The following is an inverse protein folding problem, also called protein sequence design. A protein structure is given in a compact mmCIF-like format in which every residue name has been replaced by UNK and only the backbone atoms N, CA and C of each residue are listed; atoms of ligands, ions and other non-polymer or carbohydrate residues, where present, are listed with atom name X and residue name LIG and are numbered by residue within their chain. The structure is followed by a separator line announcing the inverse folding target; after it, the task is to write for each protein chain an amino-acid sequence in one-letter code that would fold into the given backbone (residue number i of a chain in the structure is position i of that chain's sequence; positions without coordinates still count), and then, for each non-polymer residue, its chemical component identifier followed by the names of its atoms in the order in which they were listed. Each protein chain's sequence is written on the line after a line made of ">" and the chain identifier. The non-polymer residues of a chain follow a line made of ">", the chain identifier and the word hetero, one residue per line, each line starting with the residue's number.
data_IF_726337599873
#
_entry.id   IF_726337599873
#
_cell.length_a   1.000
_cell.length_b   1.000
_cell.length_c   1.000
_cell.angle_alpha   90.00
_cell.angle_beta   90.00
_cell.angle_gamma   90.00
#
_symmetry.space_group_name_H-M   'P 1'
#
loop_
_entity.id
_entity.type
_entity.pdbx_description
1 polymer ?
#
# COMPACT_ATOMS: atom_id res chain seq x y z
N UNK A 1 8.34 -19.64 1.15
CA UNK A 1 8.95 -21.01 0.28
C UNK A 1 10.63 -21.17 0.55
N UNK A 2 10.98 -21.98 1.05
CA UNK A 2 12.58 -22.26 1.56
C UNK A 2 13.16 -22.20 -0.06
N UNK A 3 14.18 -21.21 0.48
CA UNK A 3 14.94 -19.83 -0.08
C UNK A 3 14.56 -19.22 -0.97
N UNK A 4 13.81 -17.83 -0.46
CA UNK A 4 14.36 -16.61 -1.12
C UNK A 4 15.38 -16.16 -1.58
N UNK A 5 16.12 -16.53 -2.77
CA UNK A 5 17.08 -16.38 -3.49
C UNK A 5 17.50 -15.22 -2.13
N UNK A 6 19.12 -15.74 -2.08
CA UNK A 6 19.86 -14.48 -1.55
C UNK A 6 20.32 -13.38 -2.40
N UNK A 7 19.88 -13.03 -3.53
CA UNK A 7 19.83 -12.33 -4.88
C UNK A 7 18.75 -11.52 -4.40
N UNK A 8 17.44 -12.00 -4.15
CA UNK A 8 16.34 -10.76 -3.79
C UNK A 8 16.37 -10.59 -2.30
N UNK A 9 16.82 -10.81 -1.42
CA UNK A 9 16.99 -10.46 -0.13
C UNK A 9 17.02 -8.71 -0.34
N UNK A 10 17.98 -8.32 -0.92
CA UNK A 10 18.06 -6.70 -0.92
C UNK A 10 16.51 -5.76 -1.44
N UNK A 11 15.57 -6.54 -1.95
CA UNK A 11 14.48 -6.11 -2.52
C UNK A 11 13.46 -6.60 -1.59
N UNK A 12 13.27 -7.50 -1.65
CA UNK A 12 12.01 -8.48 -0.78
C UNK A 12 12.44 -8.55 0.96
N UNK A 13 13.12 -8.29 1.12
CA UNK A 13 13.30 -8.54 3.06
C UNK A 13 12.26 -7.28 3.53
N UNK A 14 12.10 -5.75 3.25
CA UNK A 14 11.17 -5.28 3.39
C UNK A 14 9.62 -5.68 3.28
N UNK A 15 9.27 -6.63 2.61
CA UNK A 15 7.94 -7.95 2.47
C UNK A 15 7.99 -9.08 3.10
N UNK A 16 9.27 -9.78 3.89
CA UNK A 16 9.77 -11.20 4.35
C UNK A 16 9.36 -12.04 3.66
N UNK A 17 10.27 -11.50 1.75
CA UNK A 17 10.58 -12.47 0.77
C UNK A 17 9.27 -12.60 -0.04
N UNK A 18 7.95 -12.02 0.14
CA UNK A 18 7.65 -12.31 -1.34
C UNK A 18 7.30 -10.89 -2.18
N UNK A 19 6.86 -11.15 -3.17
CA UNK A 19 6.97 -10.02 -4.14
C UNK A 19 5.30 -9.13 -4.23
N UNK A 20 5.28 -7.90 -3.03
CA UNK A 20 4.24 -7.20 -2.96
C UNK A 20 3.78 -6.07 -3.89
N UNK A 21 4.87 -5.48 -4.67
CA UNK A 21 5.45 -4.17 -5.30
C UNK A 21 5.49 -4.23 -6.66
N UNK A 22 5.18 -3.60 -7.06
CA UNK A 22 5.53 -3.25 -8.81
C UNK A 22 6.99 -2.41 -8.93
N UNK A 23 7.13 -1.71 -8.01
CA UNK A 23 8.60 -1.16 -7.51
C UNK A 23 9.51 -2.27 -7.32
N UNK A 24 9.04 -3.55 -6.59
CA UNK A 24 9.57 -4.85 -6.54
C UNK A 24 10.38 -5.31 -7.48
N UNK A 25 9.30 -5.40 -8.54
CA UNK A 25 9.64 -6.08 -10.09
C UNK A 25 10.52 -5.35 -10.74
N UNK A 26 10.61 -4.31 -10.92
CA UNK A 26 11.23 -3.33 -11.35
C UNK A 26 12.93 -3.33 -11.16
N UNK A 27 13.05 -3.66 -9.58
CA UNK A 27 14.16 -3.92 -9.31
C UNK A 27 14.81 -5.04 -9.77
N UNK A 28 13.54 -6.53 -9.65
CA UNK A 28 14.17 -7.27 -10.01
C UNK A 28 14.99 -7.94 -11.58
N UNK A 29 14.11 -7.03 -12.07
CA UNK A 29 14.42 -7.12 -13.68
C UNK A 29 15.69 -6.03 -13.82
N UNK A 30 16.00 -4.79 -13.64
CA UNK A 30 17.37 -4.33 -13.11
C UNK A 30 18.53 -5.26 -12.57
N UNK A 31 18.42 -5.37 -11.47
CA UNK A 31 19.38 -5.93 -10.77
C UNK A 31 19.88 -7.75 -11.16
N UNK A 32 19.02 -8.26 -11.42
CA UNK A 32 19.25 -9.67 -12.02
C UNK A 32 19.47 -10.11 -13.55
N UNK A 33 18.31 -9.26 -14.09
CA UNK A 33 18.33 -9.63 -15.81
C UNK A 33 19.23 -7.99 -16.35
N UNK A 34 19.57 -7.03 -16.08
CA UNK A 34 20.11 -6.03 -16.17
C UNK A 34 19.53 -5.28 -17.45
N UNK A 35 18.34 -5.17 -17.20
CA UNK A 35 17.18 -4.40 -17.50
C UNK A 35 17.60 -2.54 -17.82
N UNK A 36 17.29 -1.68 -18.25
CA UNK A 36 17.67 -0.04 -18.04
C UNK A 36 16.20 -0.32 -17.27
N UNK A 37 16.14 0.83 -16.40
CA UNK A 37 15.01 1.65 -15.91
C UNK A 37 13.88 1.97 -16.86
N UNK A 38 14.12 1.98 -18.25
CA UNK A 38 13.02 2.41 -19.39
C UNK A 38 12.39 1.06 -19.37
N UNK A 39 12.87 -0.25 -19.60
CA UNK A 39 12.41 -1.33 -19.66
C UNK A 39 11.69 -1.69 -19.15
N UNK A 40 12.31 -1.95 -17.31
CA UNK A 40 11.52 -2.17 -16.31
C UNK A 40 10.72 -2.03 -15.99
N UNK A 41 10.51 -0.28 -16.26
CA UNK A 41 9.18 0.28 -16.36
C UNK A 41 7.72 0.12 -17.35
N UNK A 42 8.41 -0.48 -18.70
CA UNK A 42 7.43 -1.06 -19.33
C UNK A 42 6.99 -2.21 -19.12
N UNK A 43 7.35 -2.86 -18.58
CA UNK A 43 7.08 -4.44 -17.40
C UNK A 43 6.36 -4.19 -16.89
N UNK A 44 6.59 -3.15 -15.76
CA UNK A 44 5.24 -1.74 -14.72
C UNK A 44 3.76 -1.76 -15.02
N UNK A 45 4.06 -1.23 -16.35
CA UNK A 45 3.17 -0.60 -17.15
C UNK A 45 2.02 -2.03 -17.61
N UNK A 46 2.67 -2.81 -17.93
CA UNK A 46 2.32 -4.19 -18.01
C UNK A 46 1.20 -5.12 -17.27
N UNK A 47 1.99 -5.04 -16.40
CA UNK A 47 1.18 -5.55 -14.99
C UNK A 47 0.04 -4.59 -14.53
N UNK A 48 0.10 -2.65 -14.21
CA UNK A 48 -0.75 -2.35 -14.24
C UNK A 48 -1.72 -2.28 -15.03
N UNK A 49 -1.74 -2.76 -16.46
CA UNK A 49 -2.99 -2.99 -17.08
C UNK A 49 -3.01 -4.49 -17.50
N UNK A 50 -2.67 -5.61 -16.51
CA UNK A 50 -3.67 -6.94 -16.42
C UNK A 50 -2.22 -7.75 -17.59
N UNK A 51 -1.50 -6.97 -18.64
CA UNK A 51 -1.19 -7.85 -19.86
C UNK A 51 -0.43 -8.93 -19.39
N UNK A 52 -0.71 -10.02 -19.24
CA UNK A 52 0.09 -11.15 -19.15
C UNK A 52 0.88 -11.51 -20.67
N UNK A 53 0.47 -11.60 -21.40
CA UNK A 53 0.58 -12.14 -22.79
C UNK A 53 2.60 -11.11 -22.75
N UNK A 54 2.05 -9.94 -22.32
CA UNK A 54 3.62 -8.75 -22.44
C UNK A 54 4.66 -9.48 -21.72
N UNK A 55 4.21 -9.71 -20.30
CA UNK A 55 5.11 -10.05 -19.26
C UNK A 55 5.66 -11.75 -19.78
N UNK A 56 4.79 -12.03 -20.08
CA UNK A 56 5.20 -13.86 -20.50
C UNK A 56 6.17 -13.50 -21.50
N UNK A 57 5.69 -13.20 -22.72
CA UNK A 57 6.49 -12.63 -23.47
C UNK A 57 8.36 -12.22 -23.30
N UNK A 58 8.59 -11.77 -22.31
CA UNK A 58 9.67 -11.02 -22.20
C UNK A 58 10.56 -11.85 -20.70
N UNK A 59 10.13 -13.16 -20.84
CA UNK A 59 10.93 -14.44 -20.30
C UNK A 59 12.20 -14.68 -20.75
N UNK A 60 12.32 -14.83 -22.06
CA UNK A 60 13.52 -15.03 -22.92
C UNK A 60 14.57 -13.87 -22.67
N UNK A 61 14.01 -12.98 -22.65
CA UNK A 61 15.19 -11.54 -22.23
C UNK A 61 15.56 -11.75 -20.98
N UNK A 62 14.35 -11.72 -19.87
CA UNK A 62 15.22 -12.08 -18.80
C UNK A 62 15.97 -13.21 -18.45
N UNK A 63 15.66 -14.11 -18.80
CA UNK A 63 16.62 -15.23 -18.80
C UNK A 63 18.11 -15.49 -19.39
N UNK A 64 17.88 -15.28 -20.52
CA UNK A 64 19.17 -15.41 -21.68
C UNK A 64 19.55 -14.24 -22.25
N UNK A 65 18.80 -12.80 -21.96
CA UNK A 65 19.28 -11.57 -22.47
C UNK A 65 18.70 -10.75 -23.86
N UNK A 66 18.94 -10.01 -24.26
CA UNK A 66 18.52 -9.64 -25.18
C UNK A 66 19.31 -8.98 -26.08
N UNK A 67 20.96 -8.87 -27.04
CA UNK A 67 21.31 -7.97 -27.48
C UNK A 67 20.95 -6.30 -28.24
N UNK A 68 19.49 -7.19 -29.15
CA UNK A 68 19.34 -5.98 -29.62
C UNK A 68 18.72 -4.50 -28.52
N UNK A 69 18.73 -5.03 -27.18
CA UNK A 69 17.97 -4.25 -26.55
C UNK A 69 19.16 -4.08 -25.54
N UNK A 70 20.04 -4.31 -25.53
CA UNK A 70 21.39 -4.04 -24.68
C UNK A 70 21.13 -4.89 -23.17
N UNK A 71 20.30 -6.19 -23.02
CA UNK A 71 19.75 -6.57 -21.99
C UNK A 71 20.74 -7.58 -21.84
N UNK A 72 21.62 -8.07 -20.88
CA UNK A 72 22.86 -8.79 -20.26
C UNK A 72 21.69 -10.37 -20.20
N UNK A 73 20.68 -10.30 -19.80
CA UNK A 73 20.10 -11.62 -19.39
C UNK A 73 20.45 -11.99 -17.55
N UNK A 74 19.88 -12.93 -17.00
CA UNK A 74 20.19 -13.38 -15.77
C UNK A 74 21.19 -14.37 -15.52
N UNK A 75 21.28 -15.14 -16.70
CA UNK A 75 22.29 -16.27 -16.90
C UNK A 75 23.60 -15.66 -17.09
N UNK A 76 23.52 -14.68 -17.96
CA UNK A 76 24.79 -13.58 -17.80
C UNK A 76 25.45 -13.01 -16.76
N UNK A 77 24.57 -12.81 -15.83
CA UNK A 77 24.90 -11.96 -14.68
C UNK A 77 24.79 -13.07 -13.71
N UNK A 78 25.38 -14.38 -13.70
CA UNK A 78 25.45 -15.32 -12.25
C UNK A 78 24.50 -15.88 -11.88
N UNK A 79 23.01 -15.58 -12.42
CA UNK A 79 22.19 -16.48 -11.59
C UNK A 79 21.93 -18.06 -12.78
N UNK A 80 21.69 -18.84 -11.73
CA UNK A 80 21.78 -20.22 -12.25
C UNK A 80 20.42 -19.96 -13.46
N UNK A 81 20.16 -20.80 -14.81
CA UNK A 81 19.25 -20.68 -15.22
C UNK A 81 17.79 -21.21 -14.73
N UNK A 82 17.98 -21.98 -14.23
CA UNK A 82 16.53 -22.62 -13.73
C UNK A 82 16.12 -21.90 -12.38
N UNK A 83 17.12 -21.30 -11.44
CA UNK A 83 16.57 -20.25 -10.85
C UNK A 83 15.93 -19.46 -11.56
N UNK A 84 16.41 -18.55 -12.18
CA UNK A 84 16.04 -17.33 -13.20
C UNK A 84 14.31 -17.89 -14.03
N UNK A 85 14.44 -18.80 -14.07
CA UNK A 85 13.28 -19.49 -14.51
C UNK A 85 11.71 -19.47 -13.41
N UNK A 86 12.33 -19.64 -12.03
CA UNK A 86 11.78 -19.75 -10.42
C UNK A 86 11.57 -18.56 -10.49
N UNK A 87 12.32 -17.63 -10.09
CA UNK A 87 11.87 -16.28 -9.96
C UNK A 87 11.18 -15.77 -11.15
N UNK A 88 10.40 -16.38 -12.35
CA UNK A 88 9.87 -15.64 -13.58
C UNK A 88 8.98 -16.23 -13.45
N UNK A 89 8.34 -17.20 -13.11
CA UNK A 89 7.46 -18.15 -12.70
C UNK A 89 6.87 -17.23 -11.44
N UNK A 90 7.70 -17.38 -10.47
CA UNK A 90 6.57 -16.03 -9.38
C UNK A 90 6.64 -14.84 -9.51
N UNK A 91 7.28 -14.09 -10.21
CA UNK A 91 6.90 -12.64 -10.74
C UNK A 91 5.53 -13.23 -11.81
N UNK A 92 5.61 -14.08 -12.57
CA UNK A 92 3.97 -14.32 -13.16
C UNK A 92 2.99 -14.38 -12.45
N UNK A 93 2.79 -15.44 -11.51
CA UNK A 93 1.52 -15.66 -10.22
C UNK A 93 1.80 -14.36 -9.66
N UNK A 94 2.84 -13.63 -9.33
CA UNK A 94 2.45 -11.94 -8.31
C UNK A 94 1.76 -10.61 -9.73
N UNK A 95 2.02 -10.44 -10.96
CA UNK A 95 1.78 -9.92 -11.31
C UNK A 95 0.58 -8.95 -11.59
N UNK A 96 -0.47 -10.14 -11.67
CA UNK A 96 -1.83 -9.88 -11.60
C UNK A 96 -2.04 -9.22 -10.43
N UNK A 97 -1.38 -8.99 -9.27
CA UNK A 97 -1.73 -8.45 -7.30
C UNK A 97 -0.52 -7.45 -7.46
N UNK A 98 0.19 -7.28 -7.60
CA UNK A 98 1.24 -6.70 -7.35
C UNK A 98 0.50 -4.78 -7.58
N UNK A 99 1.13 -4.31 -6.31
CA UNK A 99 0.44 -2.76 -6.22
C UNK A 99 0.86 -1.56 -6.14
N UNK A 100 1.17 -0.56 -6.34
CA UNK A 100 2.26 0.54 -6.62
C UNK A 100 3.09 1.12 -5.38
N UNK A 101 3.84 0.99 -4.41
CA UNK A 101 4.03 1.09 -3.36
C UNK A 101 3.83 2.57 -3.02
N UNK A 102 4.62 3.08 -3.89
CA UNK A 102 3.92 4.26 -3.30
C UNK A 102 2.45 5.22 -3.14
N UNK A 103 1.76 4.58 -3.68
CA UNK A 103 0.04 4.86 -3.38
C UNK A 103 0.35 4.20 -2.21
N UNK A 104 0.44 2.92 -2.08
CA UNK A 104 0.30 2.54 -0.90
C UNK A 104 0.65 3.06 0.17
N UNK A 105 2.08 3.68 0.51
CA UNK A 105 3.04 4.33 1.75
C UNK A 105 2.23 5.78 1.49
N UNK A 106 1.38 6.75 0.71
CA UNK A 106 0.84 7.71 1.30
C UNK A 106 -0.20 7.31 1.64
N UNK A 107 -0.99 6.52 1.42
CA UNK A 107 -2.43 6.22 1.77
C UNK A 107 -2.32 6.01 3.49
N UNK A 108 -0.99 4.26 4.06
CA UNK A 108 -0.54 4.22 4.86
C UNK A 108 -0.03 5.08 6.10
N UNK A 109 0.53 6.45 5.43
CA UNK A 109 0.83 7.78 6.85
C UNK A 109 -0.33 8.08 7.03
N UNK A 110 -1.33 8.16 6.43
CA UNK A 110 -2.92 8.90 6.54
C UNK A 110 -3.55 7.88 7.33
N UNK A 111 -3.41 6.39 7.27
CA UNK A 111 -4.07 5.95 8.44
C UNK A 111 -3.89 5.53 9.77
N UNK A 112 -1.91 6.13 9.63
CA UNK A 112 -0.89 5.64 10.85
C UNK A 112 -1.35 6.72 11.62
N UNK A 113 -1.75 8.59 10.76
CA UNK A 113 -1.94 9.18 11.13
C UNK A 113 -3.61 9.11 12.35
N UNK A 114 -4.15 8.99 11.44
CA UNK A 114 -5.62 8.65 12.44
C UNK A 114 -5.25 7.66 13.36
N UNK A 115 -5.09 6.78 13.06
CA UNK A 115 -5.03 5.99 14.17
C UNK A 115 -4.10 6.68 15.58
N UNK A 116 -3.14 6.96 14.99
CA UNK A 116 -2.10 8.00 16.75
C UNK A 116 -3.17 9.41 16.64
N UNK A 117 -3.84 9.72 16.05
CA UNK A 117 -5.08 10.32 16.50
C UNK A 117 -5.74 9.98 17.59
N UNK A 118 -6.69 9.23 17.19
CA UNK A 118 -7.59 8.05 17.96
C UNK A 118 -6.89 7.86 19.20
N UNK A 119 -5.80 7.06 19.18
CA UNK A 119 -5.19 6.58 20.38
C UNK A 119 -4.49 7.55 21.05
N UNK A 120 -4.59 8.81 21.23
CA UNK A 120 -3.45 9.62 22.23
C UNK A 120 -4.26 10.94 22.66
N UNK A 121 -5.46 11.13 21.34
CA UNK A 121 -6.55 12.70 21.67
C UNK A 121 -7.63 11.74 21.02
N UNK A 122 -8.51 10.82 21.75
CA UNK A 122 -9.69 10.22 20.88
C UNK A 122 -10.44 11.49 21.17
N UNK A 123 -10.91 12.19 22.18
CA UNK A 123 -12.07 13.23 22.52
C UNK A 123 -12.09 13.85 21.09
N UNK A 124 -10.82 14.81 20.91
CA UNK A 124 -10.45 15.63 19.55
C UNK A 124 -10.95 14.91 18.28
N UNK A 125 -10.40 13.74 18.26
CA UNK A 125 -10.42 13.22 17.07
C UNK A 125 -11.61 12.90 16.64
N UNK A 126 -12.70 12.42 17.55
CA UNK A 126 -14.06 11.75 17.48
C UNK A 126 -15.06 13.08 17.32
N UNK A 127 -14.50 14.06 17.63
CA UNK A 127 -15.39 15.50 17.65
C UNK A 127 -15.33 15.78 16.51
N UNK A 128 -13.66 15.76 16.23
CA UNK A 128 -13.26 16.35 14.44
C UNK A 128 -14.22 15.44 13.35
N UNK A 129 -14.39 13.95 13.73
CA UNK A 129 -14.85 13.10 13.16
C UNK A 129 -16.15 13.17 12.95
N UNK A 130 -17.08 13.68 13.83
CA UNK A 130 -18.33 13.78 14.14
C UNK A 130 -18.72 15.07 12.99
N UNK A 131 -17.93 15.77 12.94
CA UNK A 131 -18.36 17.39 12.62
C UNK A 131 -17.91 16.98 11.10
N UNK A 132 -16.92 16.24 10.47
CA UNK A 132 -16.52 16.25 8.92
C UNK A 132 -17.97 15.31 8.19
N UNK A 133 -18.56 14.58 8.91
CA UNK A 133 -19.95 13.86 8.10
C UNK A 133 -21.35 14.30 9.03
N UNK A 134 -21.34 15.70 9.58
CA UNK A 134 -22.83 16.21 9.90
C UNK A 134 -23.94 15.93 9.30
N UNK A 135 -24.08 15.90 7.56
CA UNK A 135 -25.03 15.61 7.15
C UNK A 135 -25.20 14.62 6.73
N UNK A 136 -24.72 13.25 7.09
CA UNK A 136 -24.30 12.21 7.20
C UNK A 136 -25.15 11.28 8.21
N UNK A 137 -26.15 11.13 8.53
CA UNK A 137 -27.00 10.38 9.51
C UNK A 137 -26.14 9.37 10.18
N UNK A 138 -26.43 8.47 8.77
CA UNK A 138 -25.90 6.92 9.01
C UNK A 138 -24.13 6.80 9.69
N UNK A 139 -23.47 7.67 9.00
CA UNK A 139 -22.04 7.97 9.82
C UNK A 139 -21.70 8.29 10.72
N UNK A 140 -22.85 9.38 11.16
CA UNK A 140 -23.00 10.30 12.58
C UNK A 140 -23.42 9.40 13.53
N UNK A 141 -24.28 8.43 13.29
CA UNK A 141 -25.12 7.41 14.23
C UNK A 141 -23.80 6.17 14.45
N UNK A 142 -23.03 5.67 13.50
CA UNK A 142 -21.89 5.15 13.53
C UNK A 142 -21.00 5.01 14.79
N UNK A 143 -20.28 6.69 14.19
CA UNK A 143 -19.02 7.05 15.13
C UNK A 143 -19.79 7.83 17.05
N UNK A 144 -20.84 7.97 16.85
CA UNK A 144 -21.49 7.88 18.18
C UNK A 144 -21.19 6.18 18.70
N UNK A 145 -21.95 5.10 18.07
CA UNK A 145 -21.66 4.01 18.50
C UNK A 145 -20.01 3.61 18.72
N UNK A 146 -18.76 4.04 18.37
CA UNK A 146 -17.73 3.97 18.89
C UNK A 146 -17.00 5.01 19.80
N UNK A 147 -17.70 6.06 19.94
CA UNK A 147 -17.84 6.80 20.77
C UNK A 147 -18.06 6.24 22.71
N UNK A 148 -19.15 5.62 21.90
CA UNK A 148 -19.46 4.44 23.46
C UNK A 148 -18.67 3.48 23.60
N UNK A 149 -18.00 2.94 22.73
CA UNK A 149 -17.40 1.92 22.72
C UNK A 149 -15.51 2.03 23.76
N UNK A 150 -15.21 3.44 23.30
CA UNK A 150 -14.44 4.24 23.99
C UNK A 150 -14.71 4.90 24.93
N UNK A 151 -15.41 5.08 25.95
CA UNK A 151 -15.90 5.39 27.03
C UNK A 151 -16.39 6.50 26.77
N UNK A 152 -16.46 7.32 25.97
CA UNK A 152 -16.25 9.06 25.70
C UNK A 152 -17.89 9.44 25.46
N UNK A 153 -18.96 10.00 26.49
CA UNK A 153 -20.29 10.39 26.70
C UNK A 153 -20.16 11.45 25.83
N UNK A 154 -21.48 11.26 25.09
CA UNK A 154 -22.50 12.41 24.01
C UNK A 154 -23.09 12.97 25.07
N UNK A 155 -22.71 14.51 25.18
CA UNK A 155 -23.69 15.18 25.73
C UNK A 155 -25.10 15.88 24.93
N UNK A 156 -26.10 16.08 25.11
CA UNK A 156 -27.18 16.92 24.55
C UNK A 156 -26.67 17.98 23.94
N UNK A 157 -27.24 18.77 22.69
CA UNK A 157 -27.18 20.19 22.81
C UNK A 157 -27.54 21.09 23.64
N UNK A 158 -26.74 22.03 23.83
CA UNK A 158 -27.17 23.03 24.80
C UNK A 158 -26.78 24.45 24.08
N UNK A 159 -28.01 25.60 24.39
CA UNK A 159 -28.33 26.55 23.86
C UNK A 159 -26.96 27.73 24.48
N UNK A 160 -26.56 27.55 25.42
CA UNK A 160 -25.51 28.12 26.32
C UNK A 160 -23.97 27.72 26.02
N UNK A 161 -23.68 26.44 26.21
CA UNK A 161 -22.65 25.80 25.84
C UNK A 161 -22.10 24.84 24.54
N UNK A 162 -23.04 24.24 23.78
CA UNK A 162 -22.85 23.83 21.96
C UNK A 162 -22.82 25.18 21.33
N UNK A 163 -21.33 25.02 20.19
CA UNK A 163 -20.97 25.69 19.18
C UNK A 163 -21.94 25.04 18.03
N UNK A 164 -21.19 25.91 17.22
CA UNK A 164 -21.91 25.29 15.45
C UNK A 164 -21.33 23.50 15.52
N UNK A 165 -20.45 23.37 15.71
CA UNK A 165 -19.61 21.98 15.59
C UNK A 165 -19.68 21.23 16.77
N UNK A 166 -19.09 20.00 16.96
CA UNK A 166 -19.45 19.10 18.05
C UNK A 166 -17.64 19.42 18.43
N UNK A 167 -17.78 19.63 20.03
CA UNK A 167 -16.65 20.26 20.92
C UNK A 167 -16.60 18.99 22.22
N UNK A 168 -15.80 19.12 22.64
CA UNK A 168 -14.97 18.41 23.50
C UNK A 168 -14.95 19.37 25.03
N UNK A 169 -15.63 18.93 25.67
CA UNK A 169 -16.06 19.42 27.38
C UNK A 169 -15.65 18.43 28.29
N UNK A 170 -15.50 18.93 29.32
CA UNK A 170 -15.30 18.39 30.37
C UNK A 170 -14.97 16.64 30.54
N UNK A 171 -13.90 16.07 29.19
CA UNK A 171 -13.57 14.83 29.09
C UNK A 171 -14.25 13.94 28.45
N UNK A 172 -15.60 14.95 27.63
CA UNK A 172 -16.77 13.94 27.53
C UNK A 172 -16.93 15.07 25.61
N UNK A 173 -18.14 15.00 24.60
CA UNK A 173 -18.52 15.47 23.70
C UNK A 173 -19.48 15.85 24.08
N UNK A 174 -19.93 17.20 23.40
CA UNK A 174 -20.73 18.10 23.14
C UNK A 174 -21.62 17.83 21.66
N UNK A 175 -22.52 18.35 21.60
CA UNK A 175 -23.19 18.00 20.60
C UNK A 175 -23.49 19.49 19.63
N UNK A 176 -23.19 19.85 18.88
CA UNK A 176 -23.26 21.03 18.12
C UNK A 176 -24.89 21.55 17.57
N UNK A 177 -24.90 22.74 17.31
CA UNK A 177 -26.18 23.24 17.22
C UNK A 177 -26.89 23.21 15.78
N UNK A 178 -25.93 22.82 14.55
CA UNK A 178 -25.77 23.54 13.49
C UNK A 178 -26.75 21.93 12.82
#
# INVERSE_FOLDING_TARGET
>A
SPTTHLLLEPILSVTYGCIVYQEQVIEIFRQLAGFSLGQADMIRRAMSKKKETVITAERAAFVHGDPERNIPGAVARGVPERTANEIYDEILAFASYAFNKAHAVSYAIVSYRTAYMKRNYPHEYMAALLTSVLDNTPKVTEYIAECRELGIRLLPPDINASDADFTVEEGDLRFGLV
#
